data_IF_957738993350
#
_entry.id   IF_957738993350
#
_cell.length_a   1.000
_cell.length_b   1.000
_cell.length_c   1.000
_cell.angle_alpha   90.00
_cell.angle_beta   90.00
_cell.angle_gamma   90.00
#
_symmetry.space_group_name_H-M   'P 1'
#
loop_
_entity.id
_entity.type
_entity.pdbx_description
1 polymer ?
#
# COMPACT_ATOMS: atom_id res chain seq x y z
N UNK A 1 -13.85 6.44 -0.02
CA UNK A 1 -12.35 6.02 0.96
C UNK A 1 -11.65 5.58 0.05
N UNK A 2 -10.51 5.78 -0.02
CA UNK A 2 -8.95 5.42 -0.78
C UNK A 2 -9.01 4.30 -1.92
N UNK A 3 -9.60 3.07 -1.31
CA UNK A 3 -10.08 1.68 -1.61
C UNK A 3 -10.53 1.80 -2.69
N UNK A 4 -11.90 2.04 -2.40
CA UNK A 4 -13.16 1.93 -3.03
C UNK A 4 -12.93 3.57 -4.97
N UNK A 5 -11.82 4.83 -4.39
CA UNK A 5 -11.50 5.57 -5.50
C UNK A 5 -10.54 4.20 -6.19
N UNK A 6 -9.78 3.71 -6.11
CA UNK A 6 -8.40 3.21 -6.23
C UNK A 6 -8.82 1.94 -7.13
N UNK A 7 -10.16 1.23 -7.02
CA UNK A 7 -10.93 -0.01 -7.70
C UNK A 7 -11.64 1.21 -8.84
N UNK A 8 -12.24 2.06 -8.27
CA UNK A 8 -12.72 2.87 -9.73
C UNK A 8 -12.11 3.50 -11.04
N UNK A 9 -10.44 3.17 -10.16
CA UNK A 9 -9.74 3.87 -11.57
C UNK A 9 -9.19 2.40 -11.88
N UNK A 10 -9.48 1.92 -11.87
CA UNK A 10 -9.28 0.39 -12.30
C UNK A 10 -8.13 -0.45 -12.12
N UNK A 11 -7.84 -0.20 -10.63
CA UNK A 11 -6.23 -0.72 -9.83
C UNK A 11 -7.62 -2.21 -9.15
N UNK A 12 -6.63 -2.96 -9.27
CA UNK A 12 -7.44 -4.21 -9.00
C UNK A 12 -6.89 -3.80 -7.28
N UNK A 13 -7.98 -3.84 -6.02
CA UNK A 13 -7.30 -3.82 -4.61
C UNK A 13 -6.99 -5.53 -4.09
N UNK A 14 -6.63 -5.57 -3.00
CA UNK A 14 -6.37 -6.73 -2.16
C UNK A 14 -5.98 -5.97 -0.65
N UNK A 15 -7.20 -6.07 0.02
CA UNK A 15 -7.78 -5.98 1.20
C UNK A 15 -6.95 -7.22 2.43
N UNK A 16 -6.45 -6.03 3.22
CA UNK A 16 -5.79 -7.10 4.62
C UNK A 16 -6.36 -6.29 5.65
N UNK A 17 -7.20 -7.21 6.47
CA UNK A 17 -7.87 -6.72 7.46
C UNK A 17 -8.30 -7.74 8.62
N UNK A 18 -8.41 -7.73 9.92
CA UNK A 18 -8.73 -9.17 10.46
C UNK A 18 -10.04 -9.49 11.12
N UNK A 19 -10.90 -8.10 10.70
CA UNK A 19 -12.40 -7.99 11.52
C UNK A 19 -13.36 -8.89 10.80
N UNK A 20 -12.77 -8.53 9.44
CA UNK A 20 -13.93 -9.37 8.42
C UNK A 20 -13.44 -10.10 6.87
N UNK A 21 -14.52 -10.33 6.48
CA UNK A 21 -13.86 -11.14 4.96
C UNK A 21 -14.44 -10.78 4.23
N UNK A 22 -14.93 -9.64 3.16
CA UNK A 22 -15.32 -9.31 2.35
C UNK A 22 -15.08 -7.50 2.46
N UNK A 23 -14.64 -7.05 1.60
CA UNK A 23 -14.34 -5.46 1.38
C UNK A 23 -14.62 -5.01 0.18
N UNK A 24 -15.62 -4.39 -0.12
CA UNK A 24 -16.20 -3.80 -1.49
C UNK A 24 -15.83 -4.70 -2.55
N UNK A 25 -16.62 -5.91 -1.91
CA UNK A 25 -17.17 -7.55 -2.88
C UNK A 25 -15.69 -7.66 -3.58
N UNK A 26 -14.45 -7.59 -2.68
CA UNK A 26 -13.39 -8.42 -2.87
C UNK A 26 -12.94 -9.30 -1.10
N UNK A 27 -12.50 -10.22 -1.82
CA UNK A 27 -12.09 -11.20 -0.42
C UNK A 27 -10.85 -10.75 0.49
N UNK A 28 -11.34 -10.46 1.74
CA UNK A 28 -10.42 -9.96 2.27
C UNK A 28 -9.04 -11.22 2.81
N UNK A 29 -7.69 -10.91 3.43
CA UNK A 29 -6.53 -11.34 3.28
C UNK A 29 -5.83 -10.94 4.65
N UNK A 30 -5.17 -12.23 5.52
CA UNK A 30 -5.04 -11.80 6.39
C UNK A 30 -3.33 -10.96 6.94
N UNK A 31 -2.69 -11.27 5.39
CA UNK A 31 -0.84 -11.49 5.62
C UNK A 31 -1.06 -11.02 4.14
N UNK A 32 0.28 -10.31 3.54
CA UNK A 32 0.25 -10.20 2.33
C UNK A 32 0.78 -12.00 1.62
N UNK A 33 1.21 -12.59 2.32
CA UNK A 33 1.58 -14.10 2.07
C UNK A 33 0.50 -14.64 1.62
N UNK A 34 -0.84 -14.65 2.12
CA UNK A 34 -2.01 -15.22 1.26
C UNK A 34 -2.81 -14.66 0.11
N UNK A 35 -2.12 -13.98 -0.64
CA UNK A 35 -1.98 -13.37 -1.87
C UNK A 35 -1.59 -13.90 -2.76
N UNK A 36 -1.95 -14.97 -3.79
CA UNK A 36 -1.28 -15.32 -4.92
C UNK A 36 -0.95 -14.43 -5.93
N UNK A 37 -1.58 -13.85 -6.28
CA UNK A 37 -1.06 -12.83 -7.46
C UNK A 37 -0.11 -11.96 -6.91
N UNK A 38 0.13 -11.48 -7.86
CA UNK A 38 1.89 -10.25 -7.62
C UNK A 38 1.18 -9.28 -7.32
N UNK A 39 2.16 -8.26 -6.44
CA UNK A 39 1.81 -6.98 -5.72
C UNK A 39 2.71 -6.11 -6.29
N UNK A 40 1.99 -4.95 -6.74
CA UNK A 40 2.65 -3.82 -7.49
C UNK A 40 2.98 -2.58 -6.02
N UNK A 41 2.02 -2.48 -5.03
CA UNK A 41 2.16 -1.41 -4.37
C UNK A 41 1.39 -2.02 -2.98
N UNK A 42 2.46 -2.27 -1.88
CA UNK A 42 1.71 -2.49 -0.50
C UNK A 42 1.51 -0.94 0.43
N UNK A 43 -0.27 -0.98 0.82
CA UNK A 43 -0.79 0.71 0.94
C UNK A 43 -0.92 0.44 2.34
N UNK A 44 -0.11 0.90 3.38
CA UNK A 44 -0.26 0.97 4.88
C UNK A 44 -1.16 1.91 5.50
N UNK A 45 -2.80 1.61 6.06
CA UNK A 45 -3.16 2.55 6.80
C UNK A 45 -3.11 2.21 8.31
N UNK A 46 -2.31 1.46 8.70
CA UNK A 46 -2.00 1.07 10.28
C UNK A 46 -0.79 2.04 10.62
N UNK A 47 -0.90 1.95 11.71
CA UNK A 47 0.49 2.69 12.97
C UNK A 47 1.51 2.86 12.36
N UNK A 48 2.21 3.52 12.60
CA UNK A 48 3.86 3.84 11.99
C UNK A 48 4.52 2.72 12.69
N UNK A 49 4.37 2.31 14.06
CA UNK A 49 5.46 1.15 14.54
C UNK A 49 5.38 -0.11 14.02
N UNK A 50 4.40 -0.08 12.98
CA UNK A 50 4.47 -1.31 12.49
C UNK A 50 5.03 -1.24 10.79
N UNK A 51 5.48 -0.01 10.86
CA UNK A 51 5.99 -0.18 8.94
C UNK A 51 7.30 -0.54 8.65
N UNK A 52 8.27 -0.76 10.07
CA UNK A 52 9.69 -1.61 9.96
C UNK A 52 9.71 -3.37 9.42
N UNK A 53 8.23 -3.52 10.13
CA UNK A 53 7.81 -5.35 9.98
C UNK A 53 7.73 -5.19 8.87
N UNK A 54 6.49 -4.28 8.72
CA UNK A 54 5.74 -4.36 7.08
C UNK A 54 7.13 -4.37 5.74
N UNK A 55 8.34 -3.66 5.84
CA UNK A 55 9.20 -4.02 5.18
C UNK A 55 9.45 -5.27 4.74
N UNK A 56 10.02 -6.37 5.52
CA UNK A 56 10.13 -7.37 5.48
C UNK A 56 9.08 -8.67 4.49
N UNK A 57 7.90 -7.92 5.25
CA UNK A 57 6.74 -8.56 3.95
C UNK A 57 6.46 -8.14 2.99
N UNK A 58 6.70 -6.85 2.64
CA UNK A 58 7.05 -6.53 1.17
C UNK A 58 7.96 -6.95 0.23
N UNK A 59 9.24 -7.01 1.04
CA UNK A 59 10.13 -7.72 0.54
C UNK A 59 10.07 -9.10 0.11
N UNK A 60 9.41 -10.51 1.17
CA UNK A 60 9.17 -11.40 1.05
C UNK A 60 8.12 -11.79 0.10
N UNK A 61 6.92 -10.84 -0.49
CA UNK A 61 6.06 -10.59 -1.64
C UNK A 61 6.95 -10.76 -2.58
N UNK A 62 8.21 -9.59 -3.02
CA UNK A 62 8.42 -9.36 -4.26
C UNK A 62 7.88 -8.25 -4.45
N UNK A 63 7.11 -7.40 -3.73
CA UNK A 63 6.47 -5.89 -4.19
C UNK A 63 7.81 -4.97 -4.28
N UNK A 64 6.95 -3.94 -5.32
CA UNK A 64 8.31 -3.17 -5.76
C UNK A 64 8.12 -1.64 -4.56
N UNK A 65 7.06 -1.40 -4.35
CA UNK A 65 6.57 -0.15 -3.44
C UNK A 65 5.96 -0.54 -2.23
N UNK A 66 6.37 0.11 -1.03
CA UNK A 66 5.84 0.51 0.16
C UNK A 66 5.14 1.76 0.20
N UNK A 67 3.99 1.87 0.70
CA UNK A 67 3.38 3.29 0.81
C UNK A 67 2.74 3.75 2.21
N UNK A 68 3.03 4.59 2.69
CA UNK A 68 2.66 4.70 4.12
C UNK A 68 1.63 5.91 3.85
N UNK A 69 0.20 6.01 4.11
CA UNK A 69 -1.04 7.05 3.96
C UNK A 69 -0.35 8.05 4.90
N UNK A 70 -1.68 9.31 4.76
CA UNK A 70 -0.90 10.11 5.30
C UNK A 70 -0.93 10.31 7.05
N UNK A 71 -0.34 11.39 7.50
CA UNK A 71 0.13 10.73 9.14
C UNK A 71 0.73 9.81 9.47
N UNK A 72 1.39 8.77 8.82
CA UNK A 72 2.21 8.02 9.61
C UNK A 72 3.50 8.22 8.90
N UNK A 73 4.19 8.38 9.48
CA UNK A 73 6.34 8.53 9.21
C UNK A 73 6.74 7.70 9.60
N UNK A 74 7.87 6.82 9.67
CA UNK A 74 8.84 5.54 10.11
C UNK A 74 10.09 6.17 9.02
N UNK A 75 11.00 6.99 9.70
CA UNK A 75 12.26 7.16 8.73
C UNK A 75 12.79 6.24 9.09
N UNK A 76 12.84 4.74 9.69
CA UNK A 76 13.81 3.59 9.83
C UNK A 76 13.43 2.81 9.33
N UNK A 77 11.91 2.35 8.63
CA UNK A 77 11.04 1.52 7.84
C UNK A 77 11.54 2.45 6.46
N UNK A 78 11.92 4.19 5.99
CA UNK A 78 12.11 4.30 5.06
C UNK A 78 13.99 3.98 4.95
N UNK A 79 14.55 4.03 5.75
CA UNK A 79 15.85 3.81 5.50
C UNK A 79 16.00 2.36 4.92
N UNK A 80 15.80 1.36 5.88
CA UNK A 80 15.44 -0.61 5.51
C UNK A 80 15.27 -0.47 4.08
N UNK A 81 13.67 0.19 4.13
CA UNK A 81 13.30 -0.22 2.37
C UNK A 81 14.16 0.22 1.14
N UNK A 82 14.90 1.31 1.55
CA UNK A 82 15.85 1.67 0.45
C UNK A 82 16.91 1.10 0.34
N UNK A 83 17.47 0.20 1.26
CA UNK A 83 18.62 -0.75 1.74
C UNK A 83 18.00 -2.08 0.96
N UNK A 84 16.97 -2.30 0.69
CA UNK A 84 16.25 -3.66 0.25
C UNK A 84 15.51 -2.89 -1.24
N UNK A 85 15.86 -2.54 -2.01
CA UNK A 85 15.59 -1.98 -2.90
C UNK A 85 14.18 -1.77 -3.55
N UNK A 86 13.42 -1.36 -2.41
CA UNK A 86 12.27 -1.06 -1.97
C UNK A 86 11.84 0.25 -2.21
N UNK A 87 11.14 0.93 -3.05
CA UNK A 87 10.28 2.18 -3.16
C UNK A 87 9.54 2.64 -1.95
N UNK A 88 9.69 3.65 -1.27
CA UNK A 88 9.38 4.21 0.12
C UNK A 88 8.30 5.19 -0.13
N UNK A 89 7.38 5.87 -0.13
CA UNK A 89 6.39 6.86 0.19
C UNK A 89 6.08 6.70 1.59
N UNK A 90 6.08 8.05 2.25
CA UNK A 90 5.54 8.21 3.61
C UNK A 90 4.53 9.86 3.51
N UNK A 91 3.86 9.74 4.96
CA UNK A 91 3.32 10.87 4.42
C UNK A 91 2.44 11.62 3.19
N UNK A 92 1.59 10.81 2.13
CA UNK A 92 1.21 10.86 1.52
C UNK A 92 -0.14 10.54 1.20
N UNK A 93 -0.97 10.53 0.58
CA UNK A 93 -2.71 10.06 0.03
C UNK A 93 -2.76 9.67 -0.53
N UNK A 94 -2.43 8.25 -1.46
CA UNK A 94 -2.07 7.73 -2.90
C UNK A 94 -3.41 8.03 -4.11
N UNK A 95 -4.72 8.67 -2.90
CA UNK A 95 -6.10 8.78 -3.97
C UNK A 95 -5.53 10.56 -4.43
N UNK A 96 -5.12 10.94 -3.82
CA UNK A 96 -4.62 12.54 -4.03
C UNK A 96 -3.17 12.55 -4.79
N UNK A 97 -2.61 11.70 -4.85
CA UNK A 97 -1.25 11.87 -5.74
C UNK A 97 -2.05 11.30 -7.08
N UNK A 98 -2.47 10.39 -6.91
CA UNK A 98 -2.89 9.61 -8.23
C UNK A 98 -4.27 10.86 -8.94
N UNK A 99 -4.74 11.48 -8.47
CA UNK A 99 -5.76 12.40 -8.99
C UNK A 99 -4.93 13.45 -9.32
N UNK A 100 -3.67 14.31 -8.70
CA UNK A 100 -2.76 15.24 -9.25
C UNK A 100 -1.97 14.87 -10.10
N UNK A 101 -1.70 13.68 -10.87
CA UNK A 101 -1.05 13.21 -11.67
C UNK A 101 -1.97 12.52 -13.03
N UNK A 102 -2.88 11.90 -12.82
CA UNK A 102 -3.61 12.00 -13.66
C UNK A 102 -4.38 13.32 -14.33
N UNK A 103 -4.22 14.56 -13.97
CA UNK A 103 -4.83 15.76 -14.51
C UNK A 103 -3.73 16.21 -15.20
N UNK A 104 -2.10 15.97 -14.59
CA UNK A 104 -1.29 16.57 -15.23
C UNK A 104 -1.11 15.81 -16.56
N UNK A 105 -1.80 14.65 -17.01
CA UNK A 105 -1.73 13.99 -18.19
C UNK A 105 -3.02 14.33 -19.58
N UNK A 106 -3.64 15.13 -18.52
CA UNK A 106 -4.69 15.60 -19.54
C UNK A 106 -4.84 17.03 -20.05
N UNK A 107 -3.57 17.67 -19.78
CA UNK A 107 -3.02 18.89 -20.61
C UNK A 107 -2.00 18.38 -22.28
#
# INVERSE_FOLDING_TARGET
>A
MVASYLQKQGFKIYPIYPKMDEILGEKVYRNLNEIKDDIDIVVMFRKAEFAETLVDEVMQKGAKTLWLQLDIINDKAKEKALQNNINFVQNRCIKIEHMRLKDDFVE
#
